data_IF_468260313833
#
_entry.id   IF_468260313833
#
_cell.length_a   1.000
_cell.length_b   1.000
_cell.length_c   1.000
_cell.angle_alpha   90.00
_cell.angle_beta   90.00
_cell.angle_gamma   90.00
#
_symmetry.space_group_name_H-M   'P 1'
#
loop_
_entity.id
_entity.type
_entity.pdbx_description
1 polymer ?
#
# COMPACT_ATOMS: atom_id res chain seq x y z
N UNK A 1 18.08 -30.20 49.73
CA UNK A 1 16.45 -29.89 49.94
C UNK A 1 16.41 -28.73 49.00
N UNK A 2 15.14 -28.91 47.73
CA UNK A 2 14.31 -27.97 47.53
C UNK A 2 14.11 -28.11 46.13
N UNK A 3 12.98 -29.00 45.72
CA UNK A 3 12.24 -29.28 44.61
C UNK A 3 11.84 -28.22 44.10
N UNK A 4 11.70 -27.93 42.89
CA UNK A 4 11.19 -26.96 42.12
C UNK A 4 10.87 -27.29 40.86
N UNK A 5 9.69 -27.65 40.56
CA UNK A 5 8.67 -27.97 39.85
C UNK A 5 8.85 -27.96 38.34
N UNK A 6 9.68 -28.57 37.05
CA UNK A 6 9.19 -28.15 35.92
C UNK A 6 7.98 -28.16 35.40
N UNK A 7 7.63 -27.25 34.99
CA UNK A 7 5.72 -26.94 34.34
C UNK A 7 6.33 -27.38 32.70
N UNK A 8 6.40 -28.98 32.44
CA UNK A 8 6.64 -28.94 30.50
C UNK A 8 5.08 -28.39 29.94
N UNK A 9 5.12 -28.00 29.25
CA UNK A 9 4.04 -27.48 28.60
C UNK A 9 3.93 -28.84 27.18
N UNK A 10 3.58 -29.46 27.40
CA UNK A 10 3.70 -30.75 26.15
C UNK A 10 2.85 -30.22 24.95
N UNK A 11 3.78 -29.83 24.04
CA UNK A 11 2.93 -29.77 22.25
C UNK A 11 2.26 -30.84 22.10
N UNK A 12 0.95 -31.52 21.98
CA UNK A 12 0.30 -31.81 21.25
C UNK A 12 0.92 -32.93 19.93
N UNK A 13 1.46 -32.66 19.51
CA UNK A 13 2.60 -33.28 18.55
C UNK A 13 3.11 -34.14 19.10
N UNK A 14 3.46 -34.03 20.22
CA UNK A 14 4.34 -35.18 20.72
C UNK A 14 4.19 -36.25 21.45
N UNK A 15 2.60 -36.06 22.05
CA UNK A 15 2.40 -37.23 22.81
C UNK A 15 1.76 -38.23 21.53
N UNK A 16 1.44 -38.38 20.53
CA UNK A 16 0.84 -38.90 19.79
C UNK A 16 2.53 -39.66 18.91
N UNK A 17 3.58 -39.93 19.02
CA UNK A 17 4.65 -40.21 18.33
C UNK A 17 5.19 -41.53 19.62
N UNK A 18 4.69 -41.48 20.86
CA UNK A 18 5.33 -42.99 21.83
C UNK A 18 4.75 -44.00 21.68
N UNK A 19 3.33 -43.62 21.56
CA UNK A 19 2.59 -45.03 21.61
C UNK A 19 2.14 -45.93 20.10
N UNK A 20 2.88 -46.43 19.52
CA UNK A 20 2.38 -47.84 18.69
C UNK A 20 2.78 -48.39 17.30
N UNK A 21 3.53 -48.99 17.45
CA UNK A 21 3.93 -50.31 16.76
C UNK A 21 2.95 -51.36 15.81
N UNK A 22 2.24 -50.88 14.67
CA UNK A 22 1.58 -52.11 14.11
C UNK A 22 0.98 -51.24 12.81
N UNK A 23 0.92 -52.61 11.71
CA UNK A 23 0.47 -51.37 10.19
C UNK A 23 -0.78 -51.14 9.97
N UNK A 24 -1.42 -50.62 11.42
CA UNK A 24 -2.65 -50.20 10.70
C UNK A 24 -2.55 -49.02 11.21
N UNK A 25 -1.09 -48.01 11.00
CA UNK A 25 -0.52 -46.64 11.49
C UNK A 25 -0.89 -46.13 9.78
N UNK A 26 -0.09 -46.53 9.08
CA UNK A 26 0.14 -45.55 7.68
C UNK A 26 -1.89 -45.15 7.32
N UNK A 27 -2.64 -45.94 7.74
CA UNK A 27 -4.16 -45.62 7.12
C UNK A 27 -4.31 -44.29 7.82
N UNK A 28 -4.47 -44.84 9.80
CA UNK A 28 -4.66 -43.70 10.32
C UNK A 28 -3.64 -42.70 10.44
N UNK A 29 -2.48 -42.24 10.38
CA UNK A 29 -1.81 -41.31 9.75
C UNK A 29 -1.95 -40.64 8.99
N UNK A 30 -2.73 -41.03 7.86
CA UNK A 30 -3.12 -40.38 6.44
C UNK A 30 -4.36 -40.05 6.49
N UNK A 31 -4.80 -40.40 7.43
CA UNK A 31 -6.73 -39.88 7.66
C UNK A 31 -6.37 -38.75 8.89
N UNK A 32 -5.65 -39.12 9.79
CA UNK A 32 -4.86 -37.42 10.46
C UNK A 32 -4.62 -36.58 10.22
N UNK A 33 -3.37 -36.53 9.11
CA UNK A 33 -2.59 -35.81 8.41
C UNK A 33 -4.12 -35.40 7.03
N UNK A 34 -4.66 -36.16 7.02
CA UNK A 34 -5.69 -35.57 5.49
C UNK A 34 -6.84 -34.63 6.59
N UNK A 35 -7.06 -35.36 7.79
CA UNK A 35 -7.85 -34.18 8.67
C UNK A 35 -7.29 -33.31 8.87
N UNK A 36 -5.97 -33.23 9.39
CA UNK A 36 -5.35 -31.57 9.87
C UNK A 36 -5.29 -31.02 8.43
N UNK A 37 -5.18 -31.56 7.45
CA UNK A 37 -5.17 -30.83 6.29
C UNK A 37 -6.66 -30.48 5.65
N UNK A 38 -7.28 -30.87 6.09
CA UNK A 38 -8.93 -30.62 5.90
C UNK A 38 -9.42 -29.45 7.33
N UNK A 39 -8.76 -29.00 7.71
CA UNK A 39 -8.53 -28.15 9.06
C UNK A 39 -7.41 -26.74 9.01
N UNK A 40 -7.12 -26.67 7.36
CA UNK A 40 -6.49 -25.55 7.36
C UNK A 40 -7.67 -25.11 6.27
N UNK A 41 -7.30 -23.68 7.05
CA UNK A 41 -8.37 -22.46 6.45
C UNK A 41 -8.13 -22.26 4.86
N UNK A 42 -9.34 -23.11 4.27
CA UNK A 42 -8.78 -23.37 2.94
C UNK A 42 -8.97 -22.00 2.45
N UNK A 43 -9.06 -20.71 2.79
CA UNK A 43 -9.17 -18.86 2.44
C UNK A 43 -8.04 -18.28 3.21
N UNK A 44 -6.65 -17.64 2.87
CA UNK A 44 -6.04 -16.71 2.63
C UNK A 44 -6.51 -15.34 3.47
N UNK A 45 -6.96 -15.25 4.92
CA UNK A 45 -6.91 -13.96 5.60
C UNK A 45 -6.33 -12.80 5.45
N UNK A 46 -6.52 -12.10 4.76
CA UNK A 46 -5.64 -10.48 4.77
C UNK A 46 -6.05 -9.32 6.01
N UNK A 47 -5.36 -8.92 6.41
CA UNK A 47 -6.24 -7.30 7.08
C UNK A 47 -5.68 -6.45 5.98
N UNK A 48 -6.54 -5.38 5.78
CA UNK A 48 -6.09 -4.29 5.07
C UNK A 48 -6.45 -3.36 6.06
N UNK A 49 -5.14 -2.53 6.18
CA UNK A 49 -5.28 -1.35 6.90
C UNK A 49 -5.05 -0.29 5.46
N UNK A 50 -5.64 0.94 5.45
CA UNK A 50 -6.19 2.01 4.71
C UNK A 50 -6.76 1.48 3.41
N UNK A 51 -7.61 0.53 3.80
CA UNK A 51 -8.61 -0.15 2.95
C UNK A 51 -10.06 0.93 1.97
N UNK A 52 -9.88 1.92 3.04
CA UNK A 52 -11.23 2.68 2.45
C UNK A 52 -10.28 4.08 1.87
N UNK A 53 -9.07 4.40 1.61
CA UNK A 53 -8.74 4.67 0.57
C UNK A 53 -8.69 4.33 -0.74
N UNK A 54 -7.98 5.62 -1.62
CA UNK A 54 -7.85 5.70 -3.22
C UNK A 54 -7.31 3.79 -3.55
N UNK A 55 -5.76 3.61 -3.09
CA UNK A 55 -5.39 2.79 -2.95
C UNK A 55 -5.50 1.41 -2.63
N UNK A 56 -6.01 1.64 -1.65
CA UNK A 56 -6.50 0.65 -0.40
C UNK A 56 -8.01 0.12 -1.06
N UNK A 57 -8.52 0.52 -1.66
CA UNK A 57 -10.25 0.33 -1.97
C UNK A 57 -9.60 -0.43 -3.50
N UNK A 58 -8.34 -0.58 -4.17
CA UNK A 58 -8.10 -1.08 -5.56
C UNK A 58 -7.22 -2.80 -4.90
N UNK A 59 -6.71 -2.28 -3.95
CA UNK A 59 -6.25 -3.85 -3.70
C UNK A 59 -7.19 -4.29 -3.05
N UNK A 60 -8.00 -4.25 -2.51
CA UNK A 60 -9.16 -4.86 -2.20
C UNK A 60 -9.98 -5.67 -3.33
N UNK A 61 -10.13 -5.00 -4.86
CA UNK A 61 -10.98 -5.21 -5.61
C UNK A 61 -9.73 -6.53 -6.12
N UNK A 62 -8.48 -6.16 -6.18
CA UNK A 62 -7.38 -7.48 -6.70
C UNK A 62 -7.20 -8.20 -5.95
N UNK A 63 -7.20 -8.28 -4.65
CA UNK A 63 -7.39 -9.37 -3.58
C UNK A 63 -8.65 -10.57 -3.67
N UNK A 64 -9.63 -9.57 -3.95
CA UNK A 64 -11.19 -10.38 -3.96
C UNK A 64 -10.84 -11.40 -5.42
N UNK A 65 -10.61 -11.32 -6.42
CA UNK A 65 -10.09 -11.71 -7.68
C UNK A 65 -9.14 -12.93 -7.45
N UNK A 66 -8.81 -12.75 -6.45
CA UNK A 66 -7.79 -13.92 -6.51
C UNK A 66 -7.83 -14.81 -5.08
N UNK A 67 -9.62 -14.23 -4.81
CA UNK A 67 -10.56 -15.64 -3.95
C UNK A 67 -9.59 -15.51 -2.12
N UNK A 68 -9.17 -14.30 -1.88
CA UNK A 68 -9.08 -13.88 -0.49
C UNK A 68 -9.93 -13.45 0.87
N UNK A 69 -9.43 -13.79 2.02
CA UNK A 69 -10.93 -13.22 2.62
C UNK A 69 -9.90 -11.92 3.34
N UNK A 70 -10.97 -11.19 2.87
CA UNK A 70 -10.43 -9.42 3.38
C UNK A 70 -11.09 -8.88 4.61
N UNK A 71 -10.25 -9.11 5.53
CA UNK A 71 -10.32 -7.70 6.98
C UNK A 71 -10.62 -6.52 6.51
N UNK A 72 -11.22 -5.61 6.65
CA UNK A 72 -10.74 -3.63 6.06
C UNK A 72 -10.83 -3.18 7.52
N UNK A 73 -9.76 -2.39 8.02
CA UNK A 73 -9.45 -1.89 9.26
C UNK A 73 -10.29 -0.16 8.62
N UNK A 74 -11.33 -0.01 10.11
CA UNK A 74 -11.82 1.29 9.25
C UNK A 74 -12.13 2.14 11.05
N UNK A 75 -11.66 3.50 10.95
CA UNK A 75 -12.06 4.43 12.16
C UNK A 75 -13.52 4.38 12.84
N UNK A 76 -14.06 4.48 12.02
CA UNK A 76 -15.42 4.37 12.18
C UNK A 76 -16.99 3.77 11.82
N UNK A 77 -17.70 3.15 12.96
CA UNK A 77 -18.72 1.67 12.13
C UNK A 77 -19.57 2.52 11.10
N UNK A 78 -19.71 3.54 10.73
CA UNK A 78 -20.64 4.12 9.75
C UNK A 78 -19.88 3.90 8.32
N UNK A 79 -18.56 3.60 8.33
CA UNK A 79 -18.00 3.15 6.95
C UNK A 79 -18.71 1.82 6.59
N UNK A 80 -19.45 1.83 5.15
CA UNK A 80 -20.52 0.80 5.08
C UNK A 80 -19.27 -0.36 4.77
N UNK A 81 -19.42 -1.32 4.75
CA UNK A 81 -18.79 -2.40 4.14
C UNK A 81 -18.57 -2.73 2.72
N UNK A 82 -17.43 -3.27 2.06
CA UNK A 82 -17.77 -3.49 0.59
C UNK A 82 -18.60 -5.04 0.78
N UNK A 83 -18.80 -4.93 -0.06
CA UNK A 83 -19.53 -6.49 -0.44
C UNK A 83 -18.37 -7.67 0.02
N UNK A 84 -18.50 -8.76 0.81
CA UNK A 84 -17.69 -9.92 0.65
C UNK A 84 -16.55 -9.55 1.71
N UNK A 85 -16.52 -8.51 2.42
CA UNK A 85 -15.64 -7.70 3.32
C UNK A 85 -15.52 -7.98 4.58
N UNK A 86 -14.91 -7.91 5.23
CA UNK A 86 -14.96 -8.22 6.84
C UNK A 86 -14.92 -6.54 7.36
N UNK A 87 -15.20 -6.11 8.47
CA UNK A 87 -14.95 -4.97 8.78
C UNK A 87 -15.04 -5.06 9.93
N UNK A 88 -13.64 -4.47 10.68
CA UNK A 88 -13.04 -3.96 12.19
C UNK A 88 -12.74 -3.01 12.29
N UNK A 89 -13.51 -2.02 13.46
CA UNK A 89 -13.18 -1.34 14.09
C UNK A 89 -12.21 -1.10 14.90
N UNK A 90 -10.91 0.12 14.73
CA UNK A 90 -10.17 0.10 15.36
C UNK A 90 -9.24 1.50 15.23
N UNK A 91 -8.30 1.78 15.95
CA UNK A 91 -7.46 2.99 15.80
C UNK A 91 -5.89 2.71 15.95
N UNK A 92 -5.38 3.17 15.06
CA UNK A 92 -3.49 2.72 14.78
C UNK A 92 -2.96 3.21 15.79
N UNK A 93 -3.43 3.85 16.72
CA UNK A 93 -2.86 4.57 18.18
C UNK A 93 -3.55 3.75 19.28
N UNK A 94 -4.12 2.85 19.00
CA UNK A 94 -4.61 2.17 19.90
C UNK A 94 -4.41 0.78 19.94
N UNK A 95 -3.51 0.20 20.77
CA UNK A 95 -2.47 -0.81 20.64
C UNK A 95 -4.13 -2.14 20.67
N UNK A 96 -5.16 -1.98 21.63
CA UNK A 96 -5.63 -2.97 22.03
C UNK A 96 -6.57 -3.41 20.36
N UNK A 97 -7.33 -2.14 20.04
CA UNK A 97 -7.88 -2.33 18.97
C UNK A 97 -7.13 -2.76 18.00
N UNK A 98 -5.77 -2.63 17.50
CA UNK A 98 -5.50 -3.27 16.94
C UNK A 98 -4.42 -4.90 17.08
N UNK A 99 -4.44 -4.74 18.38
CA UNK A 99 -4.65 -6.52 18.50
C UNK A 99 -6.08 -7.69 18.02
N UNK A 100 -6.55 -6.64 18.48
CA UNK A 100 -8.53 -7.59 18.09
C UNK A 100 -8.21 -7.72 16.58
N UNK A 101 -7.78 -6.54 16.01
CA UNK A 101 -8.16 -6.50 14.21
C UNK A 101 -7.03 -8.02 13.65
N UNK A 102 -6.03 -8.51 13.79
CA UNK A 102 -5.10 -9.21 13.57
C UNK A 102 -5.30 -10.31 14.10
N UNK A 103 -6.48 -10.98 14.97
CA UNK A 103 -6.92 -11.87 15.37
C UNK A 103 -7.66 -13.24 14.56
N UNK A 104 -6.57 -13.66 14.45
CA UNK A 104 -7.18 -14.69 13.23
C UNK A 104 -6.54 -14.38 11.98
N UNK A 105 -5.71 -13.38 11.32
CA UNK A 105 -4.99 -13.12 10.57
C UNK A 105 -3.85 -13.67 10.00
N UNK A 106 -3.73 -13.64 8.34
CA UNK A 106 -2.62 -14.45 8.23
C UNK A 106 -1.48 -13.59 7.05
N UNK A 107 -1.74 -12.69 6.93
CA UNK A 107 -1.00 -11.48 6.13
C UNK A 107 -1.73 -10.31 6.77
N UNK A 108 -0.72 -9.35 6.56
CA UNK A 108 -1.39 -8.08 6.86
C UNK A 108 -0.51 -7.12 5.22
N UNK A 109 -1.67 -6.31 5.35
CA UNK A 109 -0.93 -5.08 4.36
C UNK A 109 -1.30 -3.43 4.90
N UNK A 110 -0.05 -2.70 5.02
CA UNK A 110 -0.11 -2.05 5.71
C UNK A 110 -0.01 -0.52 4.85
N UNK A 111 -0.80 0.18 4.68
CA UNK A 111 -0.72 1.32 4.18
C UNK A 111 -1.10 2.58 5.59
N UNK A 112 -0.14 3.33 5.76
CA UNK A 112 -0.55 4.23 6.38
C UNK A 112 -0.91 5.82 6.21
N UNK A 113 -1.81 6.59 6.26
CA UNK A 113 -2.02 8.00 6.05
C UNK A 113 -0.72 8.78 6.17
N UNK A 114 -0.64 9.82 5.37
CA UNK A 114 0.33 10.40 5.32
C UNK A 114 -0.31 11.64 6.79
N UNK A 115 -0.04 11.50 8.21
CA UNK A 115 -0.33 12.16 9.45
C UNK A 115 1.15 12.42 10.38
N UNK A 116 0.73 13.68 11.16
CA UNK A 116 2.21 13.90 12.00
C UNK A 116 2.41 12.53 13.39
N UNK A 117 1.52 11.17 12.99
CA UNK A 117 2.32 10.34 13.92
C UNK A 117 2.11 9.36 12.81
N UNK A 118 2.55 9.45 12.11
CA UNK A 118 2.58 8.22 10.81
C UNK A 118 3.75 7.21 11.31
N UNK A 119 4.87 7.71 11.67
CA UNK A 119 5.65 6.75 12.20
C UNK A 119 5.03 5.74 13.51
N UNK A 120 4.43 6.64 14.70
CA UNK A 120 3.97 5.49 15.86
C UNK A 120 2.74 4.50 15.45
N UNK A 121 2.17 5.53 14.29
CA UNK A 121 0.90 4.47 13.88
C UNK A 121 1.56 2.78 13.13
N UNK A 122 2.76 3.39 12.30
CA UNK A 122 3.03 2.17 11.16
C UNK A 122 3.88 1.13 12.47
N UNK A 123 4.30 1.91 13.09
CA UNK A 123 5.37 0.92 14.13
C UNK A 123 4.56 -0.26 15.45
N UNK A 124 3.17 0.74 15.78
CA UNK A 124 2.23 -0.31 16.40
C UNK A 124 1.78 -1.61 15.80
N UNK A 125 1.60 -1.09 14.41
CA UNK A 125 0.94 -2.04 13.42
C UNK A 125 1.70 -2.96 13.52
N UNK A 126 2.79 -2.77 13.29
CA UNK A 126 4.10 -4.18 12.67
C UNK A 126 4.22 -4.92 13.53
N UNK A 127 4.37 -3.90 15.16
CA UNK A 127 5.01 -4.39 15.93
C UNK A 127 3.54 -5.92 16.60
N UNK A 128 2.38 -5.42 16.38
CA UNK A 128 1.56 -5.85 16.95
C UNK A 128 1.68 -7.50 15.93
N UNK A 129 1.71 -7.52 14.74
CA UNK A 129 1.64 -8.04 13.60
C UNK A 129 3.00 -9.32 14.00
N UNK A 130 3.77 -8.89 14.48
CA UNK A 130 4.83 -9.68 14.99
C UNK A 130 4.90 -10.92 16.04
N UNK A 131 3.83 -9.86 17.14
CA UNK A 131 3.50 -10.52 18.31
C UNK A 131 2.44 -11.61 18.20
N UNK A 132 2.03 -11.68 16.63
CA UNK A 132 0.38 -11.86 16.54
C UNK A 132 1.28 -13.18 15.80
N UNK A 133 2.24 -13.27 15.44
CA UNK A 133 2.71 -14.12 13.75
C UNK A 133 2.10 -13.96 12.93
N UNK A 134 2.08 -12.66 12.17
CA UNK A 134 1.41 -13.13 10.78
C UNK A 134 2.74 -13.33 9.53
N UNK A 135 2.18 -13.86 8.76
CA UNK A 135 3.21 -14.80 7.71
C UNK A 135 3.64 -13.94 7.02
N UNK A 136 3.05 -12.41 6.75
CA UNK A 136 3.89 -11.92 6.07
C UNK A 136 3.17 -10.73 5.81
N UNK A 137 4.09 -9.35 6.23
CA UNK A 137 3.54 -7.96 6.14
C UNK A 137 4.25 -7.37 4.40
N UNK A 138 2.81 -6.89 3.79
CA UNK A 138 3.00 -5.96 2.59
C UNK A 138 3.10 -4.45 3.54
N UNK A 139 4.80 -4.22 3.32
CA UNK A 139 4.51 -2.65 3.64
C UNK A 139 4.41 -1.45 2.42
N UNK A 140 3.29 -0.55 2.33
CA UNK A 140 3.46 0.82 1.95
C UNK A 140 4.30 1.78 1.83
N UNK A 141 5.15 1.89 1.05
CA UNK A 141 6.24 2.44 1.10
C UNK A 141 6.21 3.76 0.36
N UNK A 142 7.32 4.45 -0.09
CA UNK A 142 7.31 5.28 -1.17
C UNK A 142 8.78 4.99 -1.95
N UNK A 143 8.87 5.43 -3.08
CA UNK A 143 9.79 5.51 -4.44
C UNK A 143 10.99 6.66 -3.59
N UNK A 144 12.12 5.75 -4.22
CA UNK A 144 13.58 6.52 -3.49
C UNK A 144 13.51 6.74 -2.07
N UNK A 145 12.92 6.67 -1.41
CA UNK A 145 12.60 7.01 0.18
C UNK A 145 14.24 7.26 1.07
N UNK A 146 15.46 6.84 0.33
CA UNK A 146 16.91 6.71 1.08
C UNK A 146 16.80 8.22 0.86
N UNK A 147 16.48 8.87 -0.46
CA UNK A 147 17.35 10.49 -0.83
C UNK A 147 16.13 11.59 -0.66
N UNK A 148 15.05 11.48 0.33
CA UNK A 148 14.33 11.94 0.51
C UNK A 148 13.81 12.36 1.87
N UNK A 149 14.93 11.83 2.86
CA UNK A 149 15.06 12.03 4.55
C UNK A 149 14.92 13.18 4.74
N UNK A 150 14.75 14.50 4.27
CA UNK A 150 14.32 15.95 4.53
C UNK A 150 12.87 16.15 4.33
N UNK A 151 12.36 15.28 3.79
CA UNK A 151 11.07 14.86 3.31
C UNK A 151 9.93 14.46 5.01
N UNK A 152 8.97 15.36 5.76
CA UNK A 152 8.74 14.40 7.07
C UNK A 152 8.35 12.88 6.73
N UNK A 153 6.97 12.94 6.00
CA UNK A 153 6.36 11.45 5.80
C UNK A 153 7.07 10.25 4.86
N UNK A 154 8.67 10.70 4.07
CA UNK A 154 9.25 10.00 3.53
C UNK A 154 10.38 8.96 4.77
N UNK A 155 10.44 10.43 5.71
CA UNK A 155 11.59 9.64 6.83
C UNK A 155 10.70 9.13 7.64
N UNK A 156 9.83 9.44 7.74
CA UNK A 156 8.44 7.89 8.63
C UNK A 156 8.57 6.79 7.88
N UNK A 157 8.46 6.95 6.66
CA UNK A 157 8.46 5.60 6.05
C UNK A 157 9.91 4.95 5.55
N UNK A 158 10.82 5.97 5.27
CA UNK A 158 12.29 5.23 5.77
C UNK A 158 12.32 4.27 7.06
N UNK A 159 11.84 4.86 8.12
CA UNK A 159 11.89 4.55 9.67
C UNK A 159 11.32 3.18 10.15
N UNK A 160 10.35 3.21 9.28
CA UNK A 160 9.12 1.66 9.38
C UNK A 160 9.61 1.00 8.75
N UNK A 161 10.28 0.61 7.59
CA UNK A 161 11.17 -0.20 6.56
C UNK A 161 12.39 -0.27 7.27
N UNK A 162 13.19 0.07 7.46
CA UNK A 162 14.18 0.21 8.57
C UNK A 162 13.85 -1.07 9.63
N UNK A 163 12.77 -0.89 10.35
CA UNK A 163 12.03 -1.61 11.30
C UNK A 163 11.89 -2.77 11.00
N UNK A 164 10.68 -2.93 9.90
CA UNK A 164 10.71 -3.99 9.08
C UNK A 164 12.14 -5.13 8.77
N UNK A 165 12.86 -4.72 8.42
CA UNK A 165 14.32 -5.15 7.65
C UNK A 165 15.14 -5.56 8.73
N UNK A 166 14.77 -5.76 10.02
CA UNK A 166 15.46 -6.00 11.26
C UNK A 166 15.12 -6.94 12.03
N UNK A 167 13.38 -7.40 11.60
CA UNK A 167 12.50 -8.36 12.66
C UNK A 167 12.26 -9.00 11.47
N UNK A 168 12.21 -10.75 12.21
CA UNK A 168 12.15 -12.44 11.50
C UNK A 168 10.40 -12.31 10.78
N UNK A 169 10.14 -11.10 10.47
CA UNK A 169 8.36 -11.47 9.71
C UNK A 169 8.35 -11.10 8.18
N UNK A 170 8.50 -12.07 7.71
CA UNK A 170 8.74 -12.10 6.26
C UNK A 170 7.75 -10.97 5.93
N UNK A 171 8.41 -10.29 4.53
CA UNK A 171 8.07 -8.96 4.58
C UNK A 171 8.17 -8.78 2.70
N UNK A 172 7.07 -7.78 2.17
CA UNK A 172 7.77 -7.36 1.27
C UNK A 172 7.32 -5.58 1.21
N UNK A 173 8.42 -4.96 0.56
CA UNK A 173 7.98 -3.65 0.48
C UNK A 173 7.87 -3.37 -1.22
N UNK A 174 6.40 -2.14 -0.94
CA UNK A 174 6.00 -1.75 -1.90
C UNK A 174 6.22 -0.09 -1.80
N UNK A 175 7.37 0.27 -2.78
CA UNK A 175 7.84 1.40 -3.12
C UNK A 175 7.07 2.32 -4.43
N UNK A 176 6.28 2.90 -4.70
CA UNK A 176 5.14 3.77 -5.48
C UNK A 176 6.06 4.77 -5.68
N UNK A 177 6.21 5.36 -6.87
CA UNK A 177 6.12 7.15 -7.48
C UNK A 177 4.54 7.60 -6.97
N UNK A 178 4.47 9.44 -7.73
CA UNK A 178 3.54 9.68 -7.22
C UNK A 178 2.40 8.99 -8.02
N UNK A 179 1.70 9.17 -7.73
CA UNK A 179 0.10 8.50 -8.23
C UNK A 179 -0.84 9.48 -9.20
N UNK A 180 -1.02 9.04 -10.25
CA UNK A 180 -1.91 9.59 -11.23
C UNK A 180 -3.52 9.90 -10.93
N UNK A 181 -3.65 9.77 -10.07
CA UNK A 181 -4.97 9.59 -9.55
C UNK A 181 -5.15 10.99 -8.37
N UNK A 182 -4.01 11.14 -8.09
CA UNK A 182 -3.99 12.57 -7.15
C UNK A 182 -4.09 13.72 -8.17
N UNK A 183 -4.12 13.48 -9.48
CA UNK A 183 -4.49 14.78 -10.54
C UNK A 183 -5.68 14.57 -11.19
N UNK A 184 -6.64 13.59 -10.35
CA UNK A 184 -7.92 13.58 -10.74
C UNK A 184 -8.47 14.98 -9.73
N UNK A 185 -8.24 15.13 -8.97
CA UNK A 185 -8.75 16.39 -8.07
C UNK A 185 -8.84 17.70 -8.57
N UNK A 186 -8.36 17.67 -9.81
CA UNK A 186 -7.62 19.31 -10.41
C UNK A 186 -9.16 19.54 -11.35
N UNK A 187 -10.16 18.77 -11.29
CA UNK A 187 -11.31 19.22 -12.16
C UNK A 187 -11.10 20.43 -12.41
N UNK A 188 -12.09 21.08 -11.67
CA UNK A 188 -11.99 22.67 -11.67
C UNK A 188 -10.99 23.74 -12.15
N UNK A 189 -9.89 23.26 -11.50
CA UNK A 189 -8.64 24.08 -11.74
C UNK A 189 -8.14 23.49 -13.72
N UNK A 190 -8.36 22.82 -13.88
CA UNK A 190 -7.87 22.67 -15.33
C UNK A 190 -9.09 23.02 -16.28
N UNK A 191 -10.43 22.17 -16.04
CA UNK A 191 -11.58 23.04 -16.87
C UNK A 191 -12.05 24.20 -16.90
N UNK A 192 -11.95 24.99 -15.64
CA UNK A 192 -12.13 26.72 -15.51
C UNK A 192 -11.15 27.14 -15.90
N UNK A 193 -9.44 26.98 -14.87
CA UNK A 193 -8.60 28.21 -14.66
C UNK A 193 -7.77 27.56 -15.99
N UNK A 194 -7.96 26.81 -16.95
CA UNK A 194 -6.95 26.34 -17.91
C UNK A 194 -5.76 26.13 -17.32
N UNK A 195 -5.56 25.35 -16.24
CA UNK A 195 -3.75 25.42 -15.60
C UNK A 195 -3.83 23.78 -14.93
N UNK A 196 -2.76 23.23 -15.37
CA UNK A 196 -2.36 22.14 -14.35
C UNK A 196 -1.20 23.09 -13.02
N UNK A 197 -1.81 22.48 -11.71
CA UNK A 197 -1.01 23.55 -10.52
C UNK A 197 0.20 23.03 -9.86
N UNK A 198 0.37 21.38 -9.99
CA UNK A 198 1.53 20.80 -9.32
C UNK A 198 3.17 21.10 -10.16
N UNK A 199 3.95 21.73 -9.09
CA UNK A 199 5.27 22.00 -9.76
C UNK A 199 6.34 20.76 -9.83
N UNK A 200 6.06 20.13 -11.00
CA UNK A 200 6.67 18.79 -11.89
C UNK A 200 8.12 19.21 -12.63
N UNK A 201 8.34 20.50 -12.66
CA UNK A 201 9.69 20.76 -13.16
C UNK A 201 9.78 20.25 -14.83
N UNK A 202 10.70 20.73 -15.27
CA UNK A 202 11.15 20.07 -16.46
C UNK A 202 11.92 18.42 -16.35
N UNK A 203 12.59 18.50 -15.68
CA UNK A 203 13.20 17.02 -15.02
C UNK A 203 12.03 15.94 -14.79
N UNK A 204 11.13 15.81 -14.04
CA UNK A 204 9.78 15.06 -14.35
C UNK A 204 9.84 14.21 -13.05
N UNK A 205 8.87 13.29 -13.12
CA UNK A 205 8.18 12.04 -12.42
C UNK A 205 7.81 10.82 -13.13
N UNK A 206 8.23 10.01 -12.48
CA UNK A 206 7.82 8.60 -13.33
C UNK A 206 6.33 7.64 -12.45
N UNK A 207 5.60 9.20 -12.76
CA UNK A 207 4.37 8.37 -11.54
C UNK A 207 3.91 7.40 -11.94
N UNK A 208 2.72 6.56 -11.24
CA UNK A 208 2.16 5.32 -11.46
C UNK A 208 1.00 5.14 -11.40
N UNK A 209 -0.12 4.20 -11.41
CA UNK A 209 -1.36 4.16 -11.78
C UNK A 209 -1.78 3.50 -10.39
N UNK A 210 -3.16 3.44 -9.72
CA UNK A 210 -3.10 2.81 -8.34
C UNK A 210 -3.68 1.85 -8.51
N UNK A 211 -3.85 0.91 -9.94
CA UNK A 211 -4.92 0.07 -10.15
C UNK A 211 -2.99 -0.92 -10.70
N UNK A 212 -2.23 -0.30 -10.91
CA UNK A 212 -0.79 -1.10 -11.00
C UNK A 212 -0.15 -1.15 -10.00
N UNK A 213 -0.16 -0.20 -8.52
CA UNK A 213 -0.02 -0.46 -7.11
C UNK A 213 -0.78 -1.87 -6.72
N UNK A 214 -2.09 -1.64 -6.82
CA UNK A 214 -2.90 -2.26 -6.19
C UNK A 214 -2.85 -4.34 -6.86
N UNK A 215 -2.68 -4.03 -8.27
CA UNK A 215 -1.86 -5.22 -8.86
C UNK A 215 -0.71 -5.97 -8.38
N UNK A 216 -0.06 -5.45 -8.17
CA UNK A 216 1.64 -5.68 -7.32
C UNK A 216 1.58 -6.11 -6.05
N UNK A 217 0.80 -5.34 -5.43
CA UNK A 217 0.12 -5.23 -3.99
C UNK A 217 -0.41 -7.13 -3.84
N UNK A 218 -1.46 -7.11 -4.67
CA UNK A 218 -2.54 -8.17 -4.44
C UNK A 218 -1.75 -9.37 -4.54
N UNK A 219 -0.65 -9.29 -5.62
CA UNK A 219 0.45 -10.15 -5.89
C UNK A 219 0.93 -10.71 -4.78
N UNK A 220 1.86 -10.03 -4.26
CA UNK A 220 3.02 -10.25 -3.57
C UNK A 220 2.45 -10.65 -1.75
N UNK A 221 0.76 -10.59 -1.60
CA UNK A 221 0.11 -11.12 -0.42
C UNK A 221 -0.52 -12.23 -0.51
N UNK A 222 -0.58 -12.49 -1.90
CA UNK A 222 -1.00 -13.69 -2.32
C UNK A 222 0.02 -14.99 -2.65
N UNK A 223 1.08 -14.84 -3.12
CA UNK A 223 2.07 -15.46 -3.36
C UNK A 223 3.45 -15.17 -2.06
N UNK A 224 4.31 -16.44 -1.65
CA UNK A 224 5.07 -16.53 -0.83
C UNK A 224 6.43 -16.22 -1.84
N UNK A 225 6.68 -16.10 -3.07
CA UNK A 225 7.66 -15.66 -3.87
C UNK A 225 8.40 -14.53 -3.73
N UNK A 226 8.03 -13.01 -3.71
CA UNK A 226 7.66 -12.42 -3.14
C UNK A 226 8.63 -11.86 -1.52
N UNK A 227 8.74 -12.51 -0.55
CA UNK A 227 9.19 -12.43 0.75
C UNK A 227 10.80 -12.13 0.82
N UNK A 228 10.89 -10.91 1.31
CA UNK A 228 12.28 -10.21 1.31
C UNK A 228 12.12 -9.16 -0.02
N UNK A 229 11.80 -8.96 -0.50
CA UNK A 229 11.49 -8.48 -2.03
C UNK A 229 11.03 -6.48 -1.52
N UNK A 230 11.73 -6.05 -2.04
CA UNK A 230 11.53 -4.50 -2.49
C UNK A 230 11.20 -4.76 -3.77
N UNK A 231 9.83 -3.71 -4.15
CA UNK A 231 9.65 -3.56 -5.67
C UNK A 231 9.26 -2.00 -5.54
N UNK A 232 10.16 -1.19 -6.58
CA UNK A 232 9.23 0.32 -6.99
C UNK A 232 8.51 0.44 -8.01
N UNK A 233 7.56 1.16 -7.62
CA UNK A 233 6.36 0.98 -8.83
C UNK A 233 6.31 2.72 -9.61
N UNK A 234 6.41 2.36 -10.93
CA UNK A 234 7.18 3.15 -11.98
C UNK A 234 6.19 3.17 -13.41
N UNK A 235 5.36 4.30 -13.36
CA UNK A 235 4.86 4.49 -14.51
C UNK A 235 5.39 4.34 -16.25
N UNK A 236 5.18 4.47 -17.08
CA UNK A 236 6.19 3.96 -18.05
C UNK A 236 6.88 5.12 -18.61
N UNK A 237 6.40 6.36 -18.04
CA UNK A 237 6.81 7.55 -19.11
C UNK A 237 7.45 8.66 -17.70
N UNK A 238 8.15 9.50 -18.33
CA UNK A 238 8.55 10.53 -17.39
C UNK A 238 7.42 12.11 -17.80
N UNK A 239 7.05 12.31 -16.36
CA UNK A 239 6.13 13.47 -16.99
C UNK A 239 6.16 14.42 -15.72
N UNK A 240 7.33 15.79 -17.18
CA UNK A 240 7.20 16.99 -16.97
C UNK A 240 5.83 17.51 -16.38
N UNK A 241 6.04 19.12 -15.20
CA UNK A 241 5.07 19.86 -15.44
C UNK A 241 4.43 20.24 -17.13
N UNK A 242 4.97 20.96 -17.94
CA UNK A 242 4.74 20.65 -19.23
C UNK A 242 4.18 19.50 -20.22
N UNK A 243 4.68 18.82 -19.84
CA UNK A 243 4.05 17.21 -20.45
C UNK A 243 2.82 17.04 -20.34
N UNK A 244 2.70 17.04 -18.32
CA UNK A 244 1.23 16.57 -18.29
C UNK A 244 0.08 17.91 -18.77
N UNK A 245 0.74 18.94 -18.57
CA UNK A 245 -0.43 20.30 -19.21
C UNK A 245 -0.51 20.05 -20.72
N UNK A 246 0.28 19.52 -21.51
CA UNK A 246 0.43 19.04 -22.94
C UNK A 246 -0.91 17.92 -22.77
N UNK A 247 -1.20 17.31 -21.86
CA UNK A 247 -1.75 15.61 -22.42
C UNK A 247 -3.23 16.41 -21.81
N UNK A 248 -3.15 17.00 -20.99
CA UNK A 248 -4.41 17.43 -20.16
C UNK A 248 -5.04 18.79 -21.54
N UNK A 249 -4.38 19.01 -22.27
CA UNK A 249 -4.41 19.90 -22.99
C UNK A 249 -5.04 19.16 -24.33
N UNK A 250 -4.55 18.07 -24.90
CA UNK A 250 -5.11 17.07 -26.09
C UNK A 250 -6.61 16.46 -25.23
N UNK A 251 -6.47 16.12 -24.05
CA UNK A 251 -7.53 15.61 -23.82
C UNK A 251 -8.87 16.40 -23.64
N UNK A 252 -8.93 18.05 -22.94
CA UNK A 252 -9.68 18.89 -23.09
C UNK A 252 -10.21 19.64 -24.45
N UNK A 253 -8.99 19.65 -25.33
CA UNK A 253 -9.80 19.99 -26.45
C UNK A 253 -9.62 21.70 -26.21
N UNK A 254 -8.35 21.67 -25.43
CA UNK A 254 -8.38 23.37 -25.08
C UNK A 254 -7.14 23.15 -24.72
N UNK A 255 -6.33 24.69 -24.78
CA UNK A 255 -4.64 24.83 -23.86
C UNK A 255 -5.03 24.94 -22.27
N UNK A 256 -4.36 24.00 -21.86
CA UNK A 256 -3.62 24.22 -20.54
C UNK A 256 -2.58 24.86 -20.12
N UNK A 257 -2.54 26.00 -19.27
CA UNK A 257 -1.01 26.10 -18.72
C UNK A 257 -0.73 25.13 -18.00
N UNK A 258 0.86 25.57 -17.43
CA UNK A 258 1.59 24.68 -16.57
C UNK A 258 2.00 25.73 -15.87
N UNK A 259 1.70 25.84 -14.38
CA UNK A 259 1.87 27.08 -13.29
C UNK A 259 3.22 27.44 -13.19
N UNK A 260 4.07 26.46 -13.56
CA UNK A 260 5.06 26.59 -13.13
C UNK A 260 5.93 26.04 -11.80
N UNK A 261 7.11 26.59 -11.27
CA UNK A 261 7.75 25.96 -10.14
C UNK A 261 8.13 26.75 -8.94
N UNK A 262 6.54 27.63 -8.68
CA UNK A 262 6.94 28.43 -7.55
C UNK A 262 6.49 27.85 -6.35
N UNK A 263 7.23 27.18 -5.50
CA UNK A 263 7.04 26.58 -4.57
C UNK A 263 6.34 27.31 -2.96
N UNK A 264 6.94 28.55 -3.15
CA UNK A 264 6.16 29.34 -2.13
C UNK A 264 4.77 29.69 -2.23
N UNK A 265 4.41 30.21 -3.31
CA UNK A 265 3.09 30.23 -3.74
C UNK A 265 2.07 28.84 -4.06
N UNK A 266 2.83 27.13 -4.30
CA UNK A 266 2.37 26.59 -3.83
C UNK A 266 1.79 26.43 -2.79
N UNK A 267 2.44 26.40 -1.30
CA UNK A 267 3.00 26.30 -0.73
C UNK A 267 1.50 27.50 0.29
N UNK A 268 1.37 28.34 0.25
CA UNK A 268 0.57 29.23 0.39
C UNK A 268 -1.02 28.70 -0.05
N UNK A 269 -1.03 28.49 -1.38
CA UNK A 269 -2.27 27.92 -2.11
C UNK A 269 -3.05 26.56 -0.82
N UNK A 270 -1.59 25.49 -0.71
CA UNK A 270 -1.99 24.32 -0.06
C UNK A 270 -2.75 24.79 1.43
N UNK A 271 -1.81 25.62 2.02
CA UNK A 271 -2.48 26.43 4.02
C UNK A 271 -3.82 26.93 3.45
N UNK A 272 -4.33 27.47 2.63
CA UNK A 272 -6.13 27.49 2.23
C UNK A 272 -6.73 26.10 2.82
N UNK A 273 -6.23 25.02 2.44
CA UNK A 273 -7.07 23.48 2.26
C UNK A 273 -6.55 22.31 2.77
N UNK A 274 -5.31 22.89 3.54
CA UNK A 274 -4.48 21.63 4.51
C UNK A 274 -3.84 22.21 5.56
N UNK A 275 -3.91 21.74 6.25
CA UNK A 275 -2.91 22.11 7.97
C UNK A 275 -1.54 22.04 7.41
N UNK A 276 -0.63 23.30 8.04
CA UNK A 276 0.45 23.87 7.90
C UNK A 276 1.25 22.98 7.93
N UNK A 277 1.31 21.87 8.78
CA UNK A 277 2.58 20.63 8.68
C UNK A 277 2.63 19.85 7.56
N UNK A 278 1.24 19.57 6.92
CA UNK A 278 1.03 18.79 5.51
C UNK A 278 1.53 19.87 4.14
N UNK A 279 1.00 21.17 4.16
CA UNK A 279 1.53 22.14 3.31
C UNK A 279 2.81 22.02 3.31
N UNK A 280 3.60 22.07 4.28
CA UNK A 280 5.31 22.42 4.06
C UNK A 280 5.60 20.76 3.67
N UNK A 281 5.07 20.11 4.51
CA UNK A 281 5.73 18.44 4.04
C UNK A 281 5.37 18.08 2.28
N UNK A 282 4.23 18.52 1.78
CA UNK A 282 4.29 18.72 -0.07
C UNK A 282 5.41 19.48 -0.37
N UNK A 283 5.39 20.57 0.13
CA UNK A 283 6.52 21.30 -0.44
C UNK A 283 7.80 20.84 -0.31
N UNK A 284 8.26 20.40 0.63
CA UNK A 284 9.65 19.42 0.84
C UNK A 284 9.43 18.55 -0.24
N UNK A 285 8.96 17.50 -0.47
CA UNK A 285 8.57 16.87 -1.53
C UNK A 285 8.74 16.96 -2.69
N UNK A 286 7.74 17.84 -3.39
CA UNK A 286 8.01 18.70 -4.72
C UNK A 286 9.10 19.40 -4.95
N UNK A 287 9.85 20.12 -3.91
CA UNK A 287 11.73 20.63 -4.12
C UNK A 287 12.42 19.64 -4.14
N UNK A 288 12.05 18.42 -3.72
CA UNK A 288 12.62 17.60 -4.07
C UNK A 288 12.59 16.79 -5.35
N UNK A 289 11.57 16.80 -5.45
CA UNK A 289 11.45 16.36 -7.14
C UNK A 289 12.12 17.18 -8.00
N UNK A 290 12.25 18.57 -7.59
CA UNK A 290 12.98 19.85 -8.76
C UNK A 290 14.20 19.48 -8.56
N UNK A 291 14.88 19.09 -7.78
CA UNK A 291 16.35 19.07 -6.87
C UNK A 291 16.66 17.91 -7.38
N UNK A 292 16.30 16.73 -7.06
CA UNK A 292 17.05 15.46 -7.23
C UNK A 292 16.24 14.74 -8.47
N UNK A 293 15.24 15.06 -8.85
CA UNK A 293 13.92 14.10 -10.01
C UNK A 293 13.17 13.16 -9.03
N UNK A 294 12.87 12.58 -9.63
CA UNK A 294 11.50 11.30 -9.19
C UNK A 294 11.44 10.28 -10.09
N UNK A 295 12.31 10.08 -11.17
CA UNK A 295 12.47 9.55 -12.57
C UNK A 295 13.02 8.43 -12.00
N UNK A 296 12.13 6.92 -12.75
CA UNK A 296 12.79 5.24 -12.23
C UNK A 296 13.76 5.08 -13.42
N UNK A 297 14.41 4.25 -13.29
CA UNK A 297 15.28 4.02 -14.08
C UNK A 297 14.78 2.98 -15.04
N UNK A 298 15.30 1.96 -16.43
CA UNK A 298 14.83 1.13 -17.09
C UNK A 298 14.99 -0.07 -15.93
N UNK A 299 15.38 -0.62 -15.06
CA UNK A 299 15.36 -1.72 -14.63
C UNK A 299 13.54 -1.90 -13.55
N UNK A 300 13.26 -0.67 -13.04
CA UNK A 300 12.15 -0.22 -12.02
C UNK A 300 11.23 -0.79 -12.79
N UNK A 301 11.22 -0.08 -13.97
CA UNK A 301 10.12 -0.53 -14.99
C UNK A 301 9.96 -2.26 -15.82
N UNK A 302 10.99 -2.21 -15.98
CA UNK A 302 11.02 -3.81 -16.52
C UNK A 302 10.94 -4.63 -15.15
N UNK A 303 11.08 -4.70 -14.07
CA UNK A 303 10.70 -5.19 -12.91
C UNK A 303 9.19 -5.32 -12.98
N UNK A 304 8.48 -3.94 -13.05
CA UNK A 304 6.72 -3.95 -12.52
C UNK A 304 6.73 -4.32 -13.72
N UNK A 305 6.72 -4.49 -15.18
CA UNK A 305 6.17 -4.96 -16.10
C UNK A 305 6.32 -6.88 -15.50
N UNK A 306 7.62 -6.98 -15.07
CA UNK A 306 7.51 -8.60 -15.11
C UNK A 306 6.44 -8.93 -13.97
N UNK A 307 6.30 -8.35 -13.00
CA UNK A 307 5.67 -8.77 -11.94
C UNK A 307 3.91 -8.44 -12.10
N UNK A 308 4.05 -7.54 -12.79
CA UNK A 308 2.59 -7.44 -13.49
C UNK A 308 2.36 -8.65 -14.63
N UNK A 309 2.70 -9.42 -15.49
CA UNK A 309 2.55 -9.81 -16.93
C UNK A 309 1.94 -8.70 -17.88
N UNK A 310 2.04 -7.41 -17.81
CA UNK A 310 1.74 -6.68 -18.42
C UNK A 310 2.63 -4.84 -18.23
N UNK A 311 2.62 -4.32 -19.18
CA UNK A 311 3.22 -2.76 -19.09
C UNK A 311 2.55 -2.06 -18.06
N UNK A 312 3.10 -1.26 -17.66
CA UNK A 312 2.66 -0.09 -16.87
C UNK A 312 1.50 0.84 -17.59
N UNK A 313 0.51 1.06 -16.79
CA UNK A 313 -0.63 1.72 -17.65
C UNK A 313 -0.36 3.11 -17.64
N UNK A 314 -0.44 4.15 -19.04
CA UNK A 314 0.17 5.25 -19.46
C UNK A 314 -0.88 6.37 -18.31
N UNK A 315 -0.16 7.46 -18.41
CA UNK A 315 -1.01 8.41 -17.99
C UNK A 315 -2.19 8.81 -19.20
N UNK A 316 -1.80 9.30 -20.19
CA UNK A 316 -2.92 9.71 -20.94
C UNK A 316 -3.56 8.91 -21.31
N UNK A 317 -3.71 6.94 -21.07
CA UNK A 317 -5.54 6.74 -20.86
C UNK A 317 -5.78 7.25 -19.20
N UNK A 318 -5.00 7.17 -18.52
CA UNK A 318 -5.78 7.62 -17.35
C UNK A 318 -6.75 9.08 -17.23
N UNK A 319 -5.81 9.96 -18.60
CA UNK A 319 -6.19 11.20 -18.36
C UNK A 319 -7.55 11.15 -19.02
N UNK A 320 -7.74 10.34 -20.03
CA UNK A 320 -8.94 10.06 -21.03
C UNK A 320 -10.05 9.79 -19.99
N UNK A 321 -9.62 8.72 -19.57
CA UNK A 321 -10.76 7.49 -18.62
C UNK A 321 -11.19 8.87 -17.51
N UNK A 322 -10.02 9.35 -17.12
CA UNK A 322 -10.97 10.69 -15.67
C UNK A 322 -11.51 11.63 -16.66
N UNK A 323 -11.26 12.22 -17.61
CA UNK A 323 -12.08 13.09 -18.54
C UNK A 323 -13.62 12.43 -18.76
N UNK A 324 -13.54 11.62 -19.07
CA UNK A 324 -15.14 10.48 -19.20
C UNK A 324 -15.76 10.40 -18.01
N UNK A 325 -15.01 10.13 -17.01
CA UNK A 325 -15.82 10.52 -15.64
C UNK A 325 -16.61 11.82 -15.05
N UNK A 326 -15.51 12.53 -15.62
CA UNK A 326 -16.41 14.25 -15.45
C UNK A 326 -17.09 14.47 -15.99
N UNK A 327 -17.14 14.05 -17.71
CA UNK A 327 -18.77 14.83 -17.96
C UNK A 327 -19.78 13.60 -17.80
N UNK A 328 -19.70 12.19 -17.23
CA UNK A 328 -20.37 11.54 -16.69
C UNK A 328 -21.03 12.34 -15.60
N UNK A 329 -20.62 12.62 -14.53
CA UNK A 329 -21.09 12.76 -13.68
C UNK A 329 -21.57 14.36 -13.80
N UNK A 330 -20.82 15.01 -14.74
CA UNK A 330 -22.38 16.30 -14.88
C UNK A 330 -23.21 16.12 -15.64
N UNK A 331 -23.59 15.45 -16.47
CA UNK A 331 -24.56 14.79 -16.95
C UNK A 331 -26.11 14.33 -15.85
N UNK A 332 -25.25 14.11 -14.79
CA UNK A 332 -26.31 13.31 -13.70
C UNK A 332 -26.52 14.17 -12.61
#
# INVERSE_FOLDING_TARGET
>A
MFAGALNFWTDPSILLLSVMSSDRHTEFRGRVLAAISIFRRTELKILVIGGTGHVGSEVIKELKKRGAEIRVLVRKPEVKPQPGVETVVGDLLDPVSIGKSLEGVDKLYLLNAVTPDELTQGLIAYNLARKRRVSHVVYHSVFRVEHFKDVPHFASKLAIESAIREFDVPFTIIRPNYFFQNDASFKDILTTMSVYPNPLGLVGISAVDIRDIAEATAISLTSDKHFGRTYNLNGPAVLSGPKVASIWSEVLGKKINYAGDDLDAFEEQMRKHAPSWAAFDIRMMFQGYLERGFVAGDDDIATLTKLLGHQPRAYEDFAQETFGEWKTRAAA
#
